data_IF_269112552784
#
_entry.id   IF_269112552784
#
_cell.length_a   1.000
_cell.length_b   1.000
_cell.length_c   1.000
_cell.angle_alpha   90.00
_cell.angle_beta   90.00
_cell.angle_gamma   90.00
#
_symmetry.space_group_name_H-M   'P 1'
#
loop_
_entity.id
_entity.type
_entity.pdbx_description
1 polymer ?
#
# COMPACT_ATOMS: atom_id res chain seq x y z
N UNK A 1 -19.23 -20.55 -14.85
CA UNK A 1 -19.58 -18.98 -14.33
C UNK A 1 -17.89 -18.61 -14.16
N UNK A 2 -17.41 -17.27 -14.94
CA UNK A 2 -16.07 -16.93 -15.26
C UNK A 2 -16.04 -16.02 -14.05
N UNK A 3 -14.88 -16.65 -13.42
CA UNK A 3 -14.52 -15.82 -12.25
C UNK A 3 -14.10 -14.45 -12.30
N UNK A 4 -14.67 -13.58 -12.30
CA UNK A 4 -13.86 -11.93 -12.45
C UNK A 4 -13.23 -11.34 -11.38
N UNK A 5 -11.76 -11.23 -11.19
CA UNK A 5 -11.15 -10.88 -10.52
C UNK A 5 -11.77 -9.05 -10.86
N UNK A 6 -10.74 -8.05 -9.93
CA UNK A 6 -11.24 -6.59 -9.33
C UNK A 6 -9.38 -5.85 -10.22
N UNK A 7 -9.40 -4.98 -11.01
CA UNK A 7 -8.48 -4.10 -11.50
C UNK A 7 -8.11 -3.04 -11.33
N UNK A 8 -6.91 -2.43 -10.20
CA UNK A 8 -6.97 -1.18 -9.21
C UNK A 8 -5.56 -0.81 -9.72
N UNK A 9 -5.85 0.01 -10.37
CA UNK A 9 -4.59 1.19 -11.10
C UNK A 9 -4.08 2.44 -10.23
N UNK A 10 -2.55 2.67 -10.48
CA UNK A 10 -1.81 3.55 -9.52
C UNK A 10 -1.80 3.63 -8.39
N UNK A 11 -0.79 3.41 -7.43
CA UNK A 11 -0.48 3.52 -6.28
C UNK A 11 0.82 4.52 -6.20
N UNK A 12 -0.14 6.01 -6.09
CA UNK A 12 1.24 7.07 -5.54
C UNK A 12 1.43 6.73 -3.83
N UNK A 13 2.71 6.32 -3.77
CA UNK A 13 3.46 6.24 -2.59
C UNK A 13 4.54 8.07 -2.22
N UNK A 14 3.89 9.14 -1.94
CA UNK A 14 4.50 10.20 -1.62
C UNK A 14 5.30 9.96 0.06
N UNK A 15 6.37 10.36 -0.29
CA UNK A 15 7.35 10.58 0.81
C UNK A 15 7.12 12.05 1.61
N UNK A 16 7.07 12.65 2.87
CA UNK A 16 7.28 13.47 3.46
C UNK A 16 8.62 13.54 3.94
N UNK A 17 9.68 13.68 2.85
CA UNK A 17 10.91 13.97 3.58
C UNK A 17 11.05 14.97 4.41
N UNK A 18 10.96 14.70 6.03
CA UNK A 18 11.59 15.89 6.86
C UNK A 18 12.71 16.30 6.53
N UNK A 19 12.92 17.58 6.22
CA UNK A 19 13.97 17.68 6.17
C UNK A 19 15.24 18.27 7.77
N UNK A 20 16.01 17.20 7.80
CA UNK A 20 16.54 17.32 9.53
C UNK A 20 17.99 17.55 9.15
N UNK A 21 18.66 19.06 9.50
CA UNK A 21 19.49 19.18 10.02
C UNK A 21 20.56 19.03 10.99
N UNK A 22 21.71 17.70 11.38
CA UNK A 22 22.08 17.68 12.81
C UNK A 22 23.13 16.64 12.61
N UNK A 23 24.46 17.14 12.15
CA UNK A 23 25.75 16.17 12.23
C UNK A 23 25.76 15.37 13.62
N UNK A 24 26.65 14.24 13.82
CA UNK A 24 27.06 13.63 15.02
C UNK A 24 27.65 12.34 14.89
N UNK A 25 28.57 12.16 14.41
CA UNK A 25 29.33 10.94 14.71
C UNK A 25 29.00 10.17 16.41
N UNK A 26 28.30 8.84 16.49
CA UNK A 26 28.68 8.22 17.78
C UNK A 26 28.03 6.78 17.53
N UNK A 27 28.58 5.87 17.54
CA UNK A 27 28.20 4.29 17.38
C UNK A 27 27.64 3.84 19.13
N UNK A 28 25.96 4.31 18.88
CA UNK A 28 25.65 2.74 19.53
C UNK A 28 23.91 2.76 19.22
N UNK A 29 23.31 0.91 18.91
CA UNK A 29 22.41 0.73 18.06
C UNK A 29 21.32 1.10 19.10
N UNK A 30 20.63 2.84 20.05
CA UNK A 30 19.92 3.14 19.56
C UNK A 30 18.80 3.23 18.56
N UNK A 31 17.60 2.36 19.26
CA UNK A 31 16.56 2.65 18.30
C UNK A 31 15.66 3.69 17.80
N UNK A 32 16.38 4.73 17.73
CA UNK A 32 15.78 6.08 18.07
C UNK A 32 14.42 5.86 17.26
N UNK A 33 13.04 6.47 17.55
CA UNK A 33 11.84 6.38 17.25
C UNK A 33 11.85 7.15 16.12
N UNK A 34 13.29 8.52 16.19
CA UNK A 34 12.93 9.59 14.82
C UNK A 34 13.22 9.28 13.84
N UNK A 35 13.71 8.18 13.14
CA UNK A 35 13.40 7.15 12.28
C UNK A 35 12.57 6.56 11.65
N UNK A 36 10.92 7.15 12.20
CA UNK A 36 9.75 6.94 11.87
C UNK A 36 9.38 7.41 11.00
N UNK A 37 9.35 7.14 9.83
CA UNK A 37 8.97 7.61 8.40
C UNK A 37 7.67 7.25 8.08
N UNK A 38 6.93 8.45 7.84
CA UNK A 38 5.38 8.25 7.67
C UNK A 38 4.86 8.13 5.80
N UNK A 39 4.62 6.94 5.19
CA UNK A 39 4.44 7.03 3.82
C UNK A 39 2.63 6.89 3.90
N UNK A 40 2.03 8.17 2.55
CA UNK A 40 0.57 8.17 2.60
C UNK A 40 0.86 7.28 1.23
N UNK A 41 0.22 6.43 1.23
CA UNK A 41 -0.65 5.39 -0.07
C UNK A 41 -1.94 6.36 -0.51
N UNK A 42 -1.89 5.85 -1.82
CA UNK A 42 -3.06 6.48 -2.29
C UNK A 42 -3.00 6.09 -3.46
N UNK A 43 -4.35 5.45 -4.24
CA UNK A 43 -5.00 4.74 -5.14
C UNK A 43 -6.21 4.80 -5.69
N UNK A 44 -6.41 4.80 -6.84
CA UNK A 44 -7.38 5.06 -7.64
C UNK A 44 -8.96 3.90 -7.12
N UNK A 45 -10.05 3.92 -6.85
CA UNK A 45 -10.50 3.13 -6.57
C UNK A 45 -11.40 1.83 -8.18
N UNK A 46 -11.44 0.77 -8.05
CA UNK A 46 -11.64 -0.12 -9.24
C UNK A 46 -13.47 0.31 -9.51
N UNK A 47 -13.35 0.55 -10.66
CA UNK A 47 -14.99 0.77 -11.32
C UNK A 47 -15.52 -0.32 -12.44
N UNK A 48 -14.50 -1.19 -12.46
CA UNK A 48 -14.20 -2.37 -13.28
C UNK A 48 -13.80 -3.82 -13.16
N UNK A 49 -14.74 -4.74 -13.44
CA UNK A 49 -13.86 -6.46 -13.32
C UNK A 49 -12.81 -6.21 -14.51
N UNK A 50 -12.22 -7.55 -14.09
CA UNK A 50 -11.23 -7.86 -15.47
C UNK A 50 -11.47 -8.51 -16.55
N UNK A 51 -13.10 -8.91 -16.44
CA UNK A 51 -13.55 -9.37 -17.37
C UNK A 51 -14.59 -8.14 -18.44
N UNK A 52 -14.12 -6.85 -18.13
CA UNK A 52 -14.75 -5.41 -18.33
C UNK A 52 -15.93 -5.39 -17.92
N UNK A 53 -16.55 -5.68 -17.46
CA UNK A 53 -17.98 -5.61 -16.47
C UNK A 53 -18.08 -4.30 -15.55
N UNK A 54 -18.83 -3.78 -15.88
CA UNK A 54 -19.37 -2.87 -14.32
C UNK A 54 -18.82 -3.29 -13.35
N UNK A 55 -18.06 -2.66 -12.00
CA UNK A 55 -18.29 -3.04 -10.38
C UNK A 55 -18.80 -1.58 -9.87
N UNK A 56 -19.45 -1.87 -9.57
CA UNK A 56 -20.71 -1.03 -8.47
C UNK A 56 -19.48 -1.24 -7.05
N UNK A 57 -19.49 0.57 -6.82
CA UNK A 57 -18.69 0.51 -5.59
C UNK A 57 -19.94 -0.42 -4.51
N UNK A 58 -20.76 -0.30 -4.60
CA UNK A 58 -21.53 -1.43 -3.13
C UNK A 58 -20.89 -2.42 -3.17
N UNK A 59 -20.88 -3.17 -4.25
CA UNK A 59 -20.26 -4.72 -4.31
C UNK A 59 -18.56 -4.62 -3.65
N UNK A 60 -17.95 -3.44 -3.66
CA UNK A 60 -16.50 -3.42 -2.75
C UNK A 60 -16.59 -3.48 -1.48
N UNK A 61 -15.99 -4.57 -0.53
CA UNK A 61 -15.88 -4.41 0.39
C UNK A 61 -14.43 -3.84 1.16
N UNK A 62 -13.96 -3.55 0.43
CA UNK A 62 -12.53 -2.99 0.86
C UNK A 62 -11.50 -3.19 0.15
N UNK A 63 -9.90 -2.67 0.43
CA UNK A 63 -8.60 -3.16 0.08
C UNK A 63 -7.92 -3.80 1.34
N UNK A 64 -7.19 -4.63 0.44
CA UNK A 64 -5.95 -4.99 1.10
C UNK A 64 -4.38 -4.12 0.83
N UNK A 65 -3.57 -4.18 1.69
CA UNK A 65 -2.19 -3.47 1.12
C UNK A 65 -1.57 -4.39 1.53
N UNK A 66 -0.47 -4.87 0.90
CA UNK A 66 0.63 -5.30 1.05
C UNK A 66 2.11 -4.77 0.37
N UNK A 67 3.01 -5.38 1.60
CA UNK A 67 4.31 -4.64 1.47
C UNK A 67 5.35 -5.46 1.63
N UNK A 68 6.30 -5.69 1.32
CA UNK A 68 8.01 -6.39 1.32
C UNK A 68 9.14 -5.86 0.86
N UNK A 69 9.70 -6.79 0.85
CA UNK A 69 11.44 -6.01 0.61
C UNK A 69 11.76 -6.22 -0.77
N UNK A 70 10.43 -7.30 -1.51
CA UNK A 70 10.91 -7.64 -2.94
C UNK A 70 9.38 -7.76 -3.40
N UNK A 71 9.85 -7.47 -4.51
CA UNK A 71 8.55 -7.72 -5.26
C UNK A 71 7.83 -8.54 -5.65
N UNK A 72 8.56 -10.20 -5.11
CA UNK A 72 8.03 -11.36 -4.82
C UNK A 72 7.20 -12.26 -3.74
N UNK A 73 8.30 -11.11 -2.59
CA UNK A 73 7.78 -10.99 -1.13
C UNK A 73 7.09 -10.72 -0.74
N UNK A 74 5.45 -10.01 -0.94
CA UNK A 74 5.12 -9.20 -0.35
C UNK A 74 3.74 -9.81 0.88
N UNK A 75 3.91 -9.11 2.11
CA UNK A 75 3.17 -9.70 3.05
C UNK A 75 2.32 -8.42 3.27
N UNK A 76 0.32 -9.13 3.79
CA UNK A 76 -0.84 -8.25 3.95
C UNK A 76 0.05 -7.55 5.22
N UNK A 77 -0.23 -6.09 5.16
CA UNK A 77 0.14 -5.10 6.32
C UNK A 77 -1.22 -4.16 6.54
N UNK A 78 -2.24 -4.19 6.07
CA UNK A 78 -3.21 -3.69 6.54
C UNK A 78 -4.50 -4.26 5.70
N UNK A 79 -5.86 -4.22 6.15
CA UNK A 79 -6.99 -4.62 5.56
C UNK A 79 -8.09 -3.63 5.77
N UNK A 80 -8.24 -2.98 5.26
CA UNK A 80 -9.26 -2.06 4.84
C UNK A 80 -10.55 -2.11 4.70
N UNK A 81 -11.95 -2.15 5.51
CA UNK A 81 -12.79 -2.75 5.79
C UNK A 81 -13.67 -1.63 5.25
N UNK A 82 -13.49 -0.65 4.50
CA UNK A 82 -14.24 0.34 3.37
C UNK A 82 -13.80 0.68 1.93
N UNK A 83 -14.95 0.19 1.51
CA UNK A 83 -14.38 0.03 -0.45
C UNK A 83 -14.46 1.65 -0.79
N UNK A 84 -14.77 2.61 -0.50
CA UNK A 84 -14.73 4.02 -0.30
C UNK A 84 -13.42 4.90 0.05
N UNK A 85 -12.57 4.06 0.97
CA UNK A 85 -11.11 4.18 0.90
C UNK A 85 -10.20 4.44 0.29
N UNK A 86 -9.44 5.34 -0.36
CA UNK A 86 -8.71 5.40 -1.49
C UNK A 86 -7.06 6.18 -0.94
N UNK A 87 -7.14 6.08 0.11
CA UNK A 87 -6.19 6.89 1.01
C UNK A 87 -5.53 5.49 2.55
N UNK A 88 -4.09 5.44 2.45
CA UNK A 88 -3.77 5.07 3.69
C UNK A 88 -2.16 5.39 4.27
N UNK A 89 -2.48 5.91 5.65
CA UNK A 89 -1.22 6.40 6.26
C UNK A 89 0.00 4.93 6.68
N UNK A 90 1.07 4.55 6.39
CA UNK A 90 1.99 3.83 6.81
C UNK A 90 2.50 4.57 7.76
N UNK A 91 2.75 4.36 9.46
CA UNK A 91 3.77 5.15 10.35
C UNK A 91 4.45 3.97 10.22
N UNK A 92 5.75 4.20 11.08
CA UNK A 92 6.70 3.16 11.62
C UNK A 92 7.75 2.61 10.62
N UNK A 93 7.23 3.29 9.05
CA UNK A 93 8.51 3.10 8.10
C UNK A 93 9.50 3.23 8.08
N UNK A 94 10.76 2.17 8.54
CA UNK A 94 12.26 2.33 8.60
C UNK A 94 12.78 2.31 7.12
N UNK A 95 13.95 3.66 6.95
CA UNK A 95 14.67 3.58 5.71
C UNK A 95 15.01 2.39 5.45
N UNK A 96 14.69 2.26 3.78
CA UNK A 96 15.08 0.67 3.37
C UNK A 96 14.35 0.97 2.38
N UNK A 97 14.04 -0.29 0.90
CA UNK A 97 13.55 -0.17 0.37
C UNK A 97 12.38 -1.30 0.46
N UNK A 98 10.71 -0.52 -0.14
CA UNK A 98 9.78 -1.62 -0.10
C UNK A 98 9.06 -1.67 -1.49
N UNK A 99 8.40 -2.52 -1.60
CA UNK A 99 7.33 -2.62 -2.33
C UNK A 99 5.73 -2.59 -1.93
N UNK A 100 5.17 -2.41 -2.42
CA UNK A 100 3.63 -2.32 -2.40
C UNK A 100 2.49 -2.12 -3.46
N UNK A 101 1.61 -3.16 -2.62
CA UNK A 101 0.66 -3.20 -3.97
C UNK A 101 -0.81 -3.74 -3.19
N UNK A 102 -1.70 -3.27 -3.66
CA UNK A 102 -2.95 -3.08 -3.24
C UNK A 102 -4.04 -4.69 -3.91
N UNK A 103 -4.81 -4.95 -3.24
CA UNK A 103 -6.00 -5.85 -3.61
C UNK A 103 -7.35 -5.16 -3.20
N UNK A 104 -8.11 -5.07 -3.97
CA UNK A 104 -9.82 -4.69 -3.91
C UNK A 104 -9.97 -6.16 -3.79
N UNK A 105 -11.14 -6.18 -2.54
CA UNK A 105 -12.10 -7.31 -2.37
C UNK A 105 -13.33 -7.39 -2.41
N UNK A 106 -14.20 -8.06 -2.33
CA UNK A 106 -15.87 -8.09 -2.89
C UNK A 106 -16.51 -8.26 -1.58
N UNK A 107 -18.02 -7.51 -1.40
CA UNK A 107 -18.65 -8.30 -0.18
C UNK A 107 -19.07 -9.77 0.17
N UNK A 108 -18.80 -10.61 -1.07
CA UNK A 108 -18.43 -11.98 -0.96
C UNK A 108 -16.98 -12.36 -0.20
N UNK A 109 -16.13 -11.45 0.14
CA UNK A 109 -14.80 -11.83 0.38
C UNK A 109 -13.56 -12.07 -0.20
N UNK A 110 -14.34 -11.99 -1.77
CA UNK A 110 -13.35 -12.23 -2.67
C UNK A 110 -12.20 -11.47 -3.66
N UNK A 111 -10.95 -11.90 -2.92
CA UNK A 111 -9.96 -10.87 -3.97
C UNK A 111 -9.62 -10.93 -4.92
N UNK A 112 -9.48 -9.97 -5.20
CA UNK A 112 -9.29 -9.56 -6.59
C UNK A 112 -6.96 -9.86 -6.73
N UNK A 113 -7.04 -9.56 -7.97
CA UNK A 113 -5.48 -9.59 -8.31
C UNK A 113 -4.75 -8.56 -7.17
N UNK A 114 -3.31 -8.77 -6.89
CA UNK A 114 -2.59 -7.22 -6.33
C UNK A 114 -2.23 -6.60 -7.72
N UNK A 115 -2.50 -5.15 -7.19
CA UNK A 115 -2.59 -4.22 -8.50
C UNK A 115 -0.73 -4.28 -8.71
N UNK A 116 -0.33 -3.50 -9.63
CA UNK A 116 1.11 -3.02 -9.94
C UNK A 116 2.24 -2.74 -8.79
N UNK A 117 3.22 -3.64 -8.65
CA UNK A 117 4.52 -3.72 -7.36
C UNK A 117 4.96 -2.23 -7.83
N UNK A 118 4.51 -1.46 -6.44
CA UNK A 118 5.50 0.11 -7.08
C UNK A 118 6.68 -0.31 -5.96
N UNK A 119 7.85 0.24 -6.80
CA UNK A 119 8.76 0.20 -5.51
C UNK A 119 8.97 2.01 -4.77
N UNK A 120 9.05 1.43 -3.35
CA UNK A 120 9.32 3.39 -2.88
C UNK A 120 10.50 3.14 -1.80
N UNK A 121 12.00 3.21 -2.20
CA UNK A 121 12.96 4.09 -1.08
C UNK A 121 12.78 4.89 -0.13
N UNK A 122 12.50 4.62 1.29
CA UNK A 122 12.31 5.28 2.53
C UNK A 122 13.81 5.71 2.70
N UNK A 123 14.52 6.74 2.99
CA UNK A 123 15.70 7.40 3.25
C UNK A 123 14.92 8.29 4.82
N UNK A 124 16.34 8.20 5.07
CA UNK A 124 16.21 8.89 7.04
C UNK A 124 15.71 10.46 6.07
#
# INVERSE_FOLDING_TARGET
MKKSALYTLAVFASGLTACGDGGGEDDNTSVDPSDNQVQQLIWVAPSTRTDGSFLDLSELAGYKIYSGPSSNNLELIADIKDGLTTAYYLSSMRPGRYFFGIAAYDTDGRNGPISERIEKTITE
#
